data_IF_668688940426
#
_entry.id   IF_668688940426
#
_cell.length_a   1.000
_cell.length_b   1.000
_cell.length_c   1.000
_cell.angle_alpha   90.00
_cell.angle_beta   90.00
_cell.angle_gamma   90.00
#
_symmetry.space_group_name_H-M   'P 1'
#
loop_
_entity.id
_entity.type
_entity.pdbx_description
1 polymer ?
#
# COMPACT_ATOMS: atom_id res chain seq x y z
N UNK A 1 -23.05 61.42 -34.59
CA UNK A 1 -22.60 61.29 -33.46
C UNK A 1 -22.61 60.21 -32.96
N UNK A 2 -21.19 60.24 -31.80
CA UNK A 2 -20.44 59.10 -31.06
C UNK A 2 -21.56 58.65 -30.13
N UNK A 3 -21.49 57.45 -29.95
CA UNK A 3 -21.90 56.71 -28.52
C UNK A 3 -21.11 55.32 -28.64
N UNK A 4 -20.31 55.33 -27.68
CA UNK A 4 -19.70 54.65 -27.25
C UNK A 4 -20.63 52.91 -26.34
N UNK A 5 -20.47 51.46 -27.02
CA UNK A 5 -20.50 50.81 -25.69
C UNK A 5 -19.99 49.51 -26.22
N UNK A 6 -18.50 49.70 -25.64
CA UNK A 6 -18.03 48.25 -25.65
C UNK A 6 -18.19 47.75 -24.21
N UNK A 7 -17.85 46.71 -24.36
CA UNK A 7 -17.48 45.85 -22.74
C UNK A 7 -18.88 45.19 -22.33
N UNK A 8 -19.66 44.67 -22.41
CA UNK A 8 -19.86 42.92 -21.60
C UNK A 8 -20.37 42.29 -22.46
N UNK A 9 -19.07 41.58 -22.44
CA UNK A 9 -19.62 39.98 -23.06
C UNK A 9 -18.37 38.73 -23.17
N UNK A 10 -17.73 39.35 -22.24
CA UNK A 10 -15.97 38.23 -22.09
C UNK A 10 -16.21 37.62 -20.44
N UNK A 11 -17.04 37.28 -19.85
CA UNK A 11 -17.00 36.72 -18.15
C UNK A 11 -18.33 35.51 -18.12
N UNK A 12 -18.55 35.11 -19.10
CA UNK A 12 -19.28 33.79 -18.94
C UNK A 12 -18.87 32.23 -19.27
N UNK A 13 -17.21 31.93 -19.42
CA UNK A 13 -16.12 31.04 -19.71
C UNK A 13 -15.35 30.73 -18.55
N UNK A 14 -15.28 31.52 -17.45
CA UNK A 14 -14.21 31.29 -16.41
C UNK A 14 -14.88 30.65 -14.75
N UNK A 15 -15.70 30.39 -14.50
CA UNK A 15 -15.90 29.78 -13.05
C UNK A 15 -17.03 28.78 -13.54
N UNK A 16 -16.31 28.11 -14.53
CA UNK A 16 -17.52 26.53 -13.68
C UNK A 16 -16.28 25.49 -13.79
N UNK A 17 -15.09 25.65 -13.09
CA UNK A 17 -13.93 24.54 -12.86
C UNK A 17 -13.78 24.44 -11.81
N UNK A 18 -14.38 24.58 -10.21
CA UNK A 18 -13.88 24.55 -9.14
C UNK A 18 -15.11 23.94 -8.39
N UNK A 19 -16.07 23.47 -8.89
CA UNK A 19 -17.00 22.14 -8.16
C UNK A 19 -17.61 21.23 -9.08
N UNK A 20 -16.25 20.42 -9.66
CA UNK A 20 -16.38 18.90 -9.76
C UNK A 20 -14.98 18.53 -9.27
N UNK A 21 -15.12 18.07 -7.55
CA UNK A 21 -14.45 17.51 -6.41
C UNK A 21 -14.66 16.13 -7.27
N UNK A 22 -15.08 15.50 -7.89
CA UNK A 22 -15.68 13.90 -8.54
C UNK A 22 -13.90 13.50 -8.10
N UNK A 23 -13.14 12.34 -7.96
CA UNK A 23 -12.38 11.65 -7.60
C UNK A 23 -12.44 11.14 -9.25
N UNK A 24 -11.83 11.54 -10.24
CA UNK A 24 -12.65 10.59 -11.62
C UNK A 24 -11.73 9.39 -11.48
N UNK A 25 -12.07 8.33 -11.48
CA UNK A 25 -11.59 7.20 -11.67
C UNK A 25 -10.72 6.97 -12.76
N UNK A 26 -9.08 7.33 -12.41
CA UNK A 26 -8.20 6.81 -13.46
C UNK A 26 -8.97 5.74 -14.44
N UNK A 27 -8.53 5.81 -15.57
CA UNK A 27 -9.10 4.98 -16.48
C UNK A 27 -7.95 3.63 -16.21
N UNK A 28 -8.65 2.28 -15.85
CA UNK A 28 -7.63 0.93 -15.77
C UNK A 28 -7.14 0.96 -17.06
N UNK A 29 -5.56 0.65 -17.27
CA UNK A 29 -4.49 0.54 -18.37
C UNK A 29 -4.24 -0.92 -18.74
N UNK A 30 -5.13 -1.60 -17.60
CA UNK A 30 -4.04 -3.16 -17.77
C UNK A 30 -2.70 -3.16 -17.07
N UNK A 31 -2.32 -4.06 -16.81
CA UNK A 31 -0.42 -4.17 -16.54
C UNK A 31 -0.01 -4.27 -17.66
N UNK A 32 1.26 -3.29 -17.98
CA UNK A 32 2.02 -3.42 -18.50
C UNK A 32 2.90 -3.81 -18.62
N UNK A 33 4.35 -4.43 -19.10
CA UNK A 33 5.28 -4.68 -19.97
C UNK A 33 6.27 -3.93 -20.04
N UNK A 34 7.62 -3.28 -20.01
CA UNK A 34 8.61 -3.16 -20.92
C UNK A 34 9.67 -4.19 -21.81
N UNK A 35 9.95 -4.47 -22.29
CA UNK A 35 10.72 -5.25 -23.00
C UNK A 35 11.98 -4.15 -23.54
N UNK A 36 13.03 -4.74 -23.70
CA UNK A 36 13.80 -4.05 -24.02
C UNK A 36 14.52 -5.46 -24.83
N UNK A 37 14.85 -5.24 -25.70
CA UNK A 37 15.53 -6.01 -26.94
C UNK A 37 16.64 -5.49 -27.94
N UNK A 38 17.97 -6.12 -27.60
CA UNK A 38 19.42 -5.77 -28.15
C UNK A 38 19.78 -5.96 -29.82
N UNK A 39 19.74 -5.61 -30.78
CA UNK A 39 20.47 -6.42 -31.68
C UNK A 39 21.65 -5.70 -32.34
N UNK A 40 22.59 -5.88 -32.23
CA UNK A 40 24.07 -5.27 -32.55
C UNK A 40 23.85 -4.40 -32.09
N UNK A 41 24.00 -3.03 -32.07
CA UNK A 41 24.52 -1.56 -31.87
C UNK A 41 22.59 -1.16 -31.65
N UNK A 42 21.70 -1.75 -32.01
CA UNK A 42 20.13 -1.12 -31.83
C UNK A 42 19.46 -1.80 -30.62
N UNK A 43 19.02 -0.87 -29.50
CA UNK A 43 18.25 -1.36 -28.69
C UNK A 43 16.58 -0.70 -29.32
N UNK A 44 15.69 -1.63 -29.09
CA UNK A 44 14.16 -1.52 -29.16
C UNK A 44 13.23 -1.85 -27.67
N UNK A 45 12.94 -0.95 -27.20
CA UNK A 45 12.00 -0.75 -26.39
C UNK A 45 10.59 -0.86 -26.64
N UNK A 46 9.76 -1.76 -26.12
CA UNK A 46 8.26 -2.24 -26.61
C UNK A 46 7.86 -2.25 -25.46
N UNK A 47 6.32 -1.67 -25.79
CA UNK A 47 5.28 -1.57 -24.33
C UNK A 47 4.39 -3.17 -24.66
N UNK A 48 4.14 -4.35 -23.66
CA UNK A 48 3.27 -5.52 -23.98
C UNK A 48 2.68 -5.36 -22.49
N UNK A 49 1.33 -5.09 -23.31
CA UNK A 49 -0.02 -5.13 -22.42
C UNK A 49 -0.23 -6.38 -22.24
N UNK A 50 -0.64 -7.04 -20.85
CA UNK A 50 -0.75 -8.41 -20.01
C UNK A 50 -2.17 -8.69 -19.73
N UNK A 51 -2.85 -9.83 -20.26
CA UNK A 51 -4.30 -9.77 -19.85
C UNK A 51 -4.13 -9.56 -18.23
N UNK A 52 -5.44 -9.10 -17.74
CA UNK A 52 -5.25 -9.41 -16.85
C UNK A 52 -6.65 -10.01 -15.95
N UNK A 53 -6.77 -11.31 -15.12
CA UNK A 53 -7.51 -12.14 -14.60
C UNK A 53 -8.92 -10.88 -14.40
N UNK A 54 -10.13 -11.29 -14.69
CA UNK A 54 -11.26 -10.87 -14.55
C UNK A 54 -11.90 -11.13 -13.15
N UNK A 55 -11.80 -10.23 -12.01
CA UNK A 55 -12.26 -10.13 -11.03
C UNK A 55 -13.51 -10.89 -10.49
N UNK A 56 -13.69 -11.76 -9.81
CA UNK A 56 -15.20 -12.11 -9.49
C UNK A 56 -16.24 -11.06 -9.08
N UNK A 57 -17.51 -11.74 -8.48
CA UNK A 57 -18.59 -10.34 -8.50
C UNK A 57 -18.77 -10.37 -6.96
N UNK A 58 -18.67 -9.23 -6.58
CA UNK A 58 -18.06 -9.00 -5.21
C UNK A 58 -19.28 -8.95 -4.35
N UNK A 59 -19.82 -9.51 -2.89
CA UNK A 59 -20.54 -9.70 -2.33
C UNK A 59 -21.71 -8.45 -1.88
N UNK A 60 -21.28 -7.39 -1.68
CA UNK A 60 -21.62 -6.38 -1.38
C UNK A 60 -21.29 -4.87 -2.28
N UNK A 61 -22.25 -4.77 -3.52
CA UNK A 61 -21.91 -4.17 -5.03
C UNK A 61 -22.11 -2.79 -4.40
N UNK A 62 -22.58 -2.12 -3.73
CA UNK A 62 -23.08 -0.93 -3.00
C UNK A 62 -21.46 -0.11 -2.25
N UNK A 63 -20.86 -1.03 -1.82
CA UNK A 63 -19.11 -0.37 -0.99
C UNK A 63 -18.50 0.44 -2.20
N UNK A 64 -18.12 1.39 -1.79
CA UNK A 64 -17.13 2.76 -2.89
C UNK A 64 -15.88 2.28 -3.43
N UNK A 65 -15.51 1.21 -2.12
CA UNK A 65 -14.30 0.59 -1.93
C UNK A 65 -13.71 -0.43 -2.03
N UNK A 66 -12.84 -1.12 -2.36
CA UNK A 66 -12.09 -2.55 -2.54
C UNK A 66 -12.72 -3.33 -1.11
N UNK A 67 -11.74 -2.69 -0.12
CA UNK A 67 -12.01 -3.97 0.78
C UNK A 67 -13.92 -3.86 1.96
N UNK A 68 -14.30 -2.54 1.65
CA UNK A 68 -15.80 -2.48 2.02
C UNK A 68 -16.44 -3.37 1.00
N UNK A 69 -16.81 -3.07 -0.06
CA UNK A 69 -17.06 -4.05 -1.33
C UNK A 69 -16.89 -5.60 -0.84
N UNK A 70 -15.82 -5.84 -0.18
CA UNK A 70 -15.84 -7.64 0.15
C UNK A 70 -15.91 -7.53 1.82
N UNK A 71 -16.70 -6.68 2.27
CA UNK A 71 -16.96 -6.99 3.92
C UNK A 71 -15.94 -7.45 4.54
N UNK A 72 -14.59 -6.66 4.10
CA UNK A 72 -13.41 -7.48 4.62
C UNK A 72 -13.07 -6.34 5.52
N UNK A 73 -13.42 -5.10 6.27
CA UNK A 73 -13.24 -4.15 6.88
C UNK A 73 -12.92 -4.51 8.04
N UNK A 74 -11.79 -4.75 9.33
CA UNK A 74 -11.66 -4.87 10.74
C UNK A 74 -11.26 -6.17 10.43
N UNK A 75 -10.76 -7.45 9.58
CA UNK A 75 -11.02 -8.63 9.73
C UNK A 75 -9.98 -9.20 9.80
N UNK A 76 -9.03 -8.42 8.57
CA UNK A 76 -7.92 -8.89 8.02
C UNK A 76 -6.21 -8.31 8.70
N UNK A 77 -5.73 -9.38 8.86
CA UNK A 77 -4.05 -9.29 9.67
C UNK A 77 -3.41 -9.23 8.91
N UNK A 78 -2.00 -9.32 9.30
CA UNK A 78 -0.39 -9.39 8.52
C UNK A 78 -0.23 -11.02 8.19
N UNK A 79 -1.32 -12.06 8.27
CA UNK A 79 -1.02 -13.41 8.07
C UNK A 79 -1.67 -13.44 6.59
N UNK A 80 -2.93 -12.56 6.70
CA UNK A 80 -3.66 -12.90 5.43
C UNK A 80 -2.61 -12.46 4.22
N UNK A 81 -1.70 -13.43 3.71
CA UNK A 81 -1.26 -13.29 2.40
C UNK A 81 -1.60 -13.15 1.70
N UNK A 82 -2.99 -13.55 1.29
CA UNK A 82 -3.86 -13.55 0.01
C UNK A 82 -4.58 -12.31 -0.09
N UNK A 83 -4.62 -11.69 0.99
CA UNK A 83 -5.20 -10.33 0.56
C UNK A 83 -4.15 -9.34 0.12
N UNK A 84 -3.27 -9.54 0.94
CA UNK A 84 -2.26 -8.36 1.04
C UNK A 84 -1.33 -8.65 -0.29
N UNK A 85 -0.93 -10.09 -1.19
CA UNK A 85 -0.53 -10.25 -1.96
C UNK A 85 -0.89 -9.33 -3.52
N UNK A 86 -2.51 -9.08 -3.20
CA UNK A 86 -3.26 -8.14 -4.60
C UNK A 86 -2.71 -7.05 -4.54
N UNK A 87 -1.57 -6.34 -3.19
CA UNK A 87 -1.76 -4.75 -3.13
C UNK A 87 -0.23 -4.30 -3.70
N UNK A 88 0.64 -5.12 -3.49
CA UNK A 88 1.94 -5.34 -4.10
C UNK A 88 2.89 -5.57 -5.45
N UNK A 89 3.37 -4.71 -5.58
CA UNK A 89 4.40 -5.17 -6.66
C UNK A 89 5.47 -6.56 -6.37
N UNK A 90 5.62 -6.93 -7.68
CA UNK A 90 6.71 -8.15 -8.04
C UNK A 90 7.78 -7.81 -6.89
N UNK A 91 8.59 -6.83 -6.35
CA UNK A 91 9.50 -6.03 -5.44
C UNK A 91 9.28 -6.11 -4.16
N UNK A 92 7.86 -6.19 -3.85
CA UNK A 92 7.34 -6.31 -2.48
C UNK A 92 6.82 -4.80 -1.92
N UNK A 93 7.52 -3.93 -3.26
CA UNK A 93 6.27 -2.25 -2.97
C UNK A 93 4.92 -2.36 -2.72
N UNK A 94 4.58 -1.23 -2.04
CA UNK A 94 2.71 -1.24 -2.05
C UNK A 94 2.66 -0.57 -3.06
N UNK A 95 1.61 -0.67 -3.74
CA UNK A 95 0.84 -0.25 -5.46
C UNK A 95 0.38 0.98 -4.43
N UNK A 96 0.57 2.00 -5.83
CA UNK A 96 0.12 3.72 -5.26
C UNK A 96 -2.00 3.42 -5.30
N UNK A 97 -2.42 4.29 -3.74
CA UNK A 97 -3.73 4.55 -3.29
C UNK A 97 -4.43 5.05 -4.74
N UNK A 98 -4.00 5.83 -5.55
CA UNK A 98 -4.56 6.26 -6.60
C UNK A 98 -5.30 5.00 -7.48
N UNK A 99 -4.01 3.94 -8.09
CA UNK A 99 -4.66 2.72 -8.56
C UNK A 99 -5.04 1.76 -7.57
N UNK A 100 -4.94 1.28 -6.43
CA UNK A 100 -5.30 0.74 -5.33
C UNK A 100 -7.26 0.86 -5.60
N UNK A 101 -7.46 1.69 -5.03
CA UNK A 101 -8.41 2.34 -5.01
C UNK A 101 -9.54 2.84 -3.48
N UNK A 102 -8.24 2.27 -2.74
CA UNK A 102 -8.31 1.88 -1.51
C UNK A 102 -8.97 3.37 -0.34
N UNK A 103 -9.47 3.64 0.55
CA UNK A 103 -9.73 4.42 1.32
C UNK A 103 -8.46 4.79 1.91
N UNK A 104 -7.84 5.92 2.48
CA UNK A 104 -6.54 6.46 3.14
C UNK A 104 -6.61 5.70 4.50
N UNK A 105 -7.45 5.08 4.82
CA UNK A 105 -7.43 4.44 6.38
C UNK A 105 -7.36 3.11 6.06
N UNK A 106 -7.78 2.14 4.89
CA UNK A 106 -7.17 1.38 4.19
C UNK A 106 -6.05 1.02 3.51
N UNK A 107 -5.80 2.02 3.04
CA UNK A 107 -4.26 2.06 2.72
C UNK A 107 -3.31 2.04 3.55
N UNK A 108 -3.35 3.04 4.82
CA UNK A 108 -2.30 2.70 5.26
C UNK A 108 -2.40 1.35 6.17
N UNK A 109 -3.08 0.88 6.80
CA UNK A 109 -3.45 -0.35 7.28
C UNK A 109 -2.22 -1.51 6.57
N UNK A 110 -2.94 -1.64 5.26
CA UNK A 110 -2.62 -2.43 4.35
C UNK A 110 -1.06 -2.12 4.15
N UNK A 111 -0.74 -1.05 4.28
CA UNK A 111 0.76 -0.85 3.98
C UNK A 111 1.66 -1.55 5.25
N UNK A 112 1.03 -1.35 6.50
CA UNK A 112 1.52 -1.48 7.66
C UNK A 112 1.53 -3.30 7.81
N UNK A 113 0.47 -3.98 7.39
CA UNK A 113 0.87 -4.99 7.10
C UNK A 113 1.17 -5.63 6.32
N UNK A 114 1.71 -5.16 5.24
CA UNK A 114 2.97 -5.35 4.45
C UNK A 114 3.79 -5.66 4.54
N UNK A 115 4.33 -4.24 5.32
CA UNK A 115 5.95 -4.09 6.57
C UNK A 115 5.77 -5.00 7.31
N UNK A 116 4.61 -5.60 8.25
CA UNK A 116 4.64 -6.72 8.89
C UNK A 116 4.90 -8.12 8.51
N UNK A 117 4.65 -8.40 7.13
CA UNK A 117 4.57 -9.49 6.49
C UNK A 117 5.80 -9.82 6.05
N UNK A 118 6.50 -8.86 5.26
CA UNK A 118 7.96 -8.85 5.19
C UNK A 118 8.86 -9.12 5.92
N UNK A 119 8.86 -8.57 7.15
CA UNK A 119 9.39 -8.57 8.72
C UNK A 119 8.89 -10.68 8.51
N UNK A 120 8.12 -10.66 8.81
CA UNK A 120 7.78 -12.22 9.56
C UNK A 120 8.37 -12.83 8.33
N UNK A 121 8.59 -12.79 7.33
CA UNK A 121 9.04 -13.72 6.28
C UNK A 121 8.13 -14.19 4.86
N UNK A 122 6.72 -13.79 5.41
CA UNK A 122 5.69 -14.34 4.71
C UNK A 122 5.65 -14.57 3.29
N UNK A 123 6.85 -13.30 2.38
CA UNK A 123 6.22 -13.20 1.05
C UNK A 123 7.73 -13.19 0.63
N UNK A 124 8.01 -14.47 0.35
CA UNK A 124 9.29 -15.13 -0.17
C UNK A 124 9.76 -14.90 -1.71
N UNK A 125 8.41 -14.75 -2.58
CA UNK A 125 9.03 -14.42 -3.84
C UNK A 125 8.81 -13.02 -4.43
N UNK A 126 8.33 -12.35 -2.73
CA UNK A 126 8.30 -10.63 -3.45
C UNK A 126 9.25 -10.09 -2.98
N UNK A 127 10.13 -10.10 -3.72
CA UNK A 127 12.32 -9.39 -2.92
C UNK A 127 12.70 -8.75 -4.31
N UNK A 128 13.42 -7.77 -3.83
CA UNK A 128 13.90 -6.64 -4.72
C UNK A 128 15.07 -7.99 -5.54
N UNK A 129 14.63 -7.78 -7.09
CA UNK A 129 16.06 -8.19 -7.82
C UNK A 129 16.78 -7.69 -7.21
N UNK A 130 17.77 -8.47 -7.21
CA UNK A 130 19.11 -8.32 -6.65
C UNK A 130 20.24 -8.37 -8.58
N UNK A 131 21.37 -7.71 -8.09
CA UNK A 131 22.05 -7.50 -9.39
C UNK A 131 23.04 -9.07 -9.79
N UNK A 132 22.89 -9.27 -10.91
CA UNK A 132 23.69 -10.10 -11.28
C UNK A 132 25.11 -10.70 -10.47
N UNK A 133 25.01 -12.21 -10.25
CA UNK A 133 26.30 -12.20 -9.81
C UNK A 133 26.18 -12.05 -8.21
N UNK A 134 25.81 -10.98 -7.05
CA UNK A 134 25.73 -10.89 -6.22
C UNK A 134 25.52 -11.57 -4.92
N UNK A 135 26.70 -11.78 -4.17
CA UNK A 135 26.37 -12.85 -3.26
C UNK A 135 26.65 -11.56 -1.75
N UNK A 136 25.56 -11.72 -0.73
CA UNK A 136 25.71 -11.00 -0.07
C UNK A 136 26.70 -11.35 1.12
N UNK A 137 27.95 -10.41 1.03
CA UNK A 137 29.29 -10.50 1.95
C UNK A 137 29.07 -11.09 3.38
N UNK A 138 28.18 -11.43 4.23
CA UNK A 138 28.01 -11.92 5.33
C UNK A 138 26.45 -12.39 5.59
N UNK A 139 26.47 -13.84 5.96
CA UNK A 139 25.17 -14.08 5.90
C UNK A 139 25.16 -13.82 7.43
N UNK A 140 23.78 -12.83 7.37
CA UNK A 140 22.93 -12.41 8.68
C UNK A 140 22.34 -13.51 9.38
N UNK A 141 22.34 -13.79 10.86
CA UNK A 141 21.20 -14.98 11.74
C UNK A 141 20.48 -14.74 10.98
N UNK A 142 19.69 -15.74 10.69
CA UNK A 142 18.06 -15.06 10.26
C UNK A 142 17.27 -15.56 11.72
N UNK A 143 17.06 -14.39 12.38
CA UNK A 143 15.93 -14.45 13.25
C UNK A 143 14.88 -14.39 13.35
N UNK A 144 13.58 -15.80 13.51
CA UNK A 144 12.47 -15.74 13.37
C UNK A 144 11.78 -14.31 14.44
N UNK A 145 10.50 -12.99 13.65
CA UNK A 145 10.07 -12.58 14.11
C UNK A 145 8.83 -12.65 13.27
N UNK A 146 7.81 -11.78 14.27
CA UNK A 146 6.03 -11.19 13.67
C UNK A 146 6.16 -10.17 14.87
N UNK A 147 4.78 -9.98 14.19
CA UNK A 147 4.24 -8.21 14.83
C UNK A 147 5.00 -7.35 15.00
N UNK A 148 6.57 -6.99 14.01
CA UNK A 148 7.26 -6.54 14.50
C UNK A 148 6.79 -5.25 13.78
N UNK A 149 6.72 -4.41 14.47
CA UNK A 149 6.83 -2.43 14.21
C UNK A 149 7.35 -1.67 13.56
N UNK A 150 8.64 -1.73 14.35
CA UNK A 150 9.97 -1.22 13.68
C UNK A 150 10.69 -1.63 12.97
N UNK A 151 11.76 -0.76 11.91
CA UNK A 151 12.66 -1.40 11.19
C UNK A 151 14.05 -2.07 12.23
N UNK A 152 14.06 -2.92 11.13
CA UNK A 152 15.07 -3.96 12.49
C UNK A 152 16.56 -2.86 12.85
N UNK A 153 16.67 -2.22 11.94
CA UNK A 153 18.11 -1.21 11.90
C UNK A 153 17.63 -0.27 12.99
N UNK A 154 16.52 0.31 12.74
CA UNK A 154 16.27 1.84 13.80
C UNK A 154 16.17 1.50 15.08
N UNK A 155 15.79 0.90 15.79
CA UNK A 155 15.48 -0.04 16.64
C UNK A 155 16.52 0.23 17.76
N UNK A 156 16.68 0.79 19.07
CA UNK A 156 18.38 0.59 19.77
C UNK A 156 17.73 -0.06 21.15
N UNK A 157 18.51 -0.51 21.83
CA UNK A 157 18.49 -1.17 22.94
C UNK A 157 17.84 -0.67 24.17
N UNK A 158 16.89 -0.62 24.97
CA UNK A 158 16.70 0.06 26.29
C UNK A 158 17.81 -0.78 27.45
N UNK A 159 18.47 0.29 27.52
CA UNK A 159 19.69 -0.19 28.46
C UNK A 159 18.92 -0.09 30.11
N UNK A 160 17.80 0.70 30.41
CA UNK A 160 17.42 1.40 31.65
C UNK A 160 16.01 0.99 31.79
N UNK A 161 15.05 -0.07 31.92
CA UNK A 161 13.78 -0.55 31.70
C UNK A 161 13.00 0.71 32.41
N UNK A 162 13.64 1.29 33.68
CA UNK A 162 12.62 2.09 34.12
C UNK A 162 11.69 0.97 35.53
N UNK A 163 11.10 1.51 37.05
CA UNK A 163 10.98 1.13 37.64
C UNK A 163 9.28 0.48 37.31
N UNK A 164 8.20 -0.29 38.22
CA UNK A 164 6.77 -0.93 37.63
C UNK A 164 6.27 0.71 37.05
N UNK A 165 5.88 2.00 37.82
CA UNK A 165 5.60 2.80 37.21
C UNK A 165 5.82 3.83 36.06
N UNK A 166 7.51 3.77 36.22
CA UNK A 166 7.65 4.26 34.71
C UNK A 166 8.52 3.17 34.11
N UNK A 167 8.12 2.35 33.71
CA UNK A 167 8.51 1.12 32.80
C UNK A 167 8.33 1.63 31.43
N UNK A 168 9.83 1.17 30.53
CA UNK A 168 9.41 2.02 28.95
C UNK A 168 8.82 0.07 28.26
N UNK A 169 8.00 0.03 27.72
CA UNK A 169 7.29 -0.90 27.33
C UNK A 169 7.99 -1.36 25.45
N UNK A 170 8.06 -2.38 25.57
CA UNK A 170 8.33 -3.15 24.17
C UNK A 170 6.90 -2.98 23.32
N UNK A 171 7.23 -2.16 22.27
CA UNK A 171 5.88 -2.08 21.03
C UNK A 171 5.80 -3.60 20.32
N UNK A 172 4.34 -4.01 20.21
CA UNK A 172 4.54 -5.21 19.58
C UNK A 172 3.05 -5.15 18.45
N UNK A 173 3.03 -5.66 17.58
CA UNK A 173 1.96 -4.92 16.19
C UNK A 173 2.05 -3.28 15.93
N UNK A 174 0.88 -2.70 15.54
CA UNK A 174 1.02 -1.74 15.11
C UNK A 174 -0.69 -1.31 15.70
N UNK A 175 -0.88 -0.12 16.02
CA UNK A 175 -1.58 0.87 16.42
C UNK A 175 -3.11 0.75 15.48
N UNK A 176 -2.47 1.12 14.24
CA UNK A 176 -3.73 1.41 12.77
C UNK A 176 -4.69 0.16 13.09
N UNK A 177 -4.18 -1.14 13.71
CA UNK A 177 -4.92 -2.48 13.57
C UNK A 177 -6.02 -2.67 15.12
N UNK A 178 -5.83 -1.57 15.81
CA UNK A 178 -6.68 -1.60 17.30
C UNK A 178 -8.38 -1.91 16.68
N UNK A 179 -8.78 -1.22 15.79
CA UNK A 179 -10.45 -1.44 15.61
C UNK A 179 -10.39 -2.94 15.11
N UNK A 180 -9.83 -3.71 15.04
CA UNK A 180 -9.78 -5.25 14.19
C UNK A 180 -10.68 -5.86 15.08
N UNK A 181 -11.58 -6.98 14.71
CA UNK A 181 -12.49 -7.70 15.98
C UNK A 181 -11.36 -8.56 16.40
N UNK A 182 -12.39 -8.03 17.48
CA UNK A 182 -11.31 -9.04 19.10
C UNK A 182 -12.29 -9.95 19.12
N UNK A 183 -12.09 -11.11 19.46
CA UNK A 183 -13.07 -12.49 19.78
C UNK A 183 -12.47 -13.09 21.12
N UNK A 184 -11.83 -12.41 21.57
CA UNK A 184 -11.02 -12.34 23.19
C UNK A 184 -11.45 -11.31 24.09
N UNK A 185 -11.85 -11.76 25.17
CA UNK A 185 -12.80 -10.58 26.25
C UNK A 185 -11.48 -9.67 26.57
N UNK A 186 -10.04 -10.11 25.90
CA UNK A 186 -9.07 -8.66 27.06
C UNK A 186 -8.95 -8.00 25.04
N UNK A 187 -9.08 -6.66 25.44
CA UNK A 187 -8.17 -6.03 24.02
C UNK A 187 -6.74 -6.04 23.59
N UNK A 188 -6.31 -5.81 22.12
CA UNK A 188 -5.12 -5.76 21.91
C UNK A 188 -3.89 -5.18 22.76
N UNK A 189 -3.28 -5.94 23.39
CA UNK A 189 -1.98 -5.23 23.53
C UNK A 189 -0.97 -4.87 22.94
N UNK A 190 -0.68 -3.50 22.39
CA UNK A 190 0.32 -2.96 21.60
C UNK A 190 1.50 -2.79 22.53
N UNK A 191 2.01 -3.21 23.62
CA UNK A 191 3.01 -2.69 24.43
C UNK A 191 3.09 -3.62 25.77
N UNK A 192 4.48 -4.26 25.61
CA UNK A 192 4.54 -5.28 26.79
C UNK A 192 5.90 -5.04 27.87
#
# INVERSE_FOLDING_TARGET
>A
MAASSALRSGWRLLVSGLLRGGWSRTPVRGLRQVVEVTEGNTTTIEGKIIDDIKAPVPPNPSGQFPICRWNLKYKYTYEDVLLLSQFIRSDGGMLPRRITGLCDEEHKKIDVCVQMAHRAGLLPNHRPPLPEGHVPKKPKPQLNRYLTRFSIKSVKPIWKKGQRWNKVPMPVGHPALRDNINYGMKPFAFYH
#
